data_IF_706566902570
#
_entry.id   IF_706566902570
#
_cell.length_a   1.000
_cell.length_b   1.000
_cell.length_c   1.000
_cell.angle_alpha   90.00
_cell.angle_beta   90.00
_cell.angle_gamma   90.00
#
_symmetry.space_group_name_H-M   'P 1'
#
loop_
_entity.id
_entity.type
_entity.pdbx_description
1 polymer ?
#
# COMPACT_ATOMS: atom_id res chain seq x y z
N UNK A 1 41.29 1.49 -22.66
CA UNK A 1 40.40 0.55 -21.41
C UNK A 1 39.37 1.82 -21.29
N UNK A 2 38.23 1.55 -21.94
CA UNK A 2 36.83 2.26 -21.73
C UNK A 2 36.17 1.90 -20.36
N UNK A 3 36.14 2.39 -19.41
CA UNK A 3 35.13 2.39 -18.04
C UNK A 3 34.06 2.21 -18.57
N UNK A 4 32.67 1.47 -19.12
CA UNK A 4 31.70 1.59 -19.26
C UNK A 4 31.25 2.33 -17.22
N UNK A 5 30.30 3.18 -17.38
CA UNK A 5 30.11 3.98 -16.29
C UNK A 5 28.67 3.57 -16.46
N UNK A 6 28.46 2.31 -16.26
CA UNK A 6 26.70 2.06 -15.58
C UNK A 6 26.05 2.93 -14.87
N UNK A 7 25.31 4.07 -15.72
CA UNK A 7 24.89 5.01 -15.11
C UNK A 7 23.70 4.12 -14.18
N UNK A 8 23.48 4.38 -12.90
CA UNK A 8 22.75 3.99 -11.80
C UNK A 8 21.16 4.18 -12.13
N UNK A 9 20.72 3.84 -12.96
CA UNK A 9 19.31 3.68 -13.15
C UNK A 9 18.24 3.67 -11.75
N UNK A 10 17.88 4.73 -11.72
CA UNK A 10 16.82 4.68 -10.50
C UNK A 10 15.49 4.40 -10.32
N UNK A 11 14.77 3.50 -9.98
CA UNK A 11 13.49 2.85 -10.03
C UNK A 11 12.70 3.34 -8.61
N UNK A 12 11.97 3.97 -8.71
CA UNK A 12 10.86 5.03 -7.27
C UNK A 12 9.34 4.50 -7.64
N UNK A 13 8.85 3.85 -7.02
CA UNK A 13 7.63 3.43 -6.50
C UNK A 13 6.41 4.45 -5.48
N UNK A 14 5.45 4.75 -6.26
CA UNK A 14 4.60 5.03 -4.98
C UNK A 14 3.58 4.10 -5.65
N UNK A 15 2.86 3.37 -4.19
CA UNK A 15 1.68 2.29 -4.48
C UNK A 15 0.33 3.00 -3.63
N UNK A 16 -0.63 3.78 -4.33
CA UNK A 16 -1.57 4.20 -3.85
C UNK A 16 -2.66 3.24 -3.55
N UNK A 17 -2.13 2.50 -2.28
CA UNK A 17 -3.16 0.59 -1.59
C UNK A 17 -3.99 1.94 -0.99
N UNK A 18 -4.68 2.27 -0.84
CA UNK A 18 -6.74 2.62 0.28
C UNK A 18 -7.58 3.12 -0.32
N UNK A 19 -8.04 2.32 -1.13
CA UNK A 19 -9.58 2.26 -1.95
C UNK A 19 -10.55 0.88 -2.01
N UNK A 20 -11.56 1.40 -1.74
CA UNK A 20 -12.57 0.52 -2.24
C UNK A 20 -13.00 0.33 -3.54
N UNK A 21 -13.88 -0.96 -3.98
CA UNK A 21 -13.97 -0.93 -5.70
C UNK A 21 -15.06 -0.10 -6.26
N UNK A 22 -15.29 1.14 -6.99
CA UNK A 22 -16.00 1.77 -7.19
C UNK A 22 -15.18 3.30 -7.16
N UNK A 23 -14.48 4.05 -6.38
CA UNK A 23 -13.81 4.85 -6.02
C UNK A 23 -13.68 6.07 -6.75
N UNK A 24 -13.24 6.11 -8.06
CA UNK A 24 -12.96 6.47 -9.00
C UNK A 24 -11.37 6.29 -8.83
N UNK A 25 -10.67 5.08 -8.02
CA UNK A 25 -8.99 4.79 -8.81
C UNK A 25 -8.91 4.89 -9.93
N UNK A 26 -9.08 4.32 -10.84
CA UNK A 26 -9.08 4.57 -12.09
C UNK A 26 -8.62 5.66 -12.87
N UNK A 27 -10.22 6.53 -12.97
CA UNK A 27 -10.13 7.90 -12.50
C UNK A 27 -8.90 8.84 -12.13
N UNK A 28 -8.81 8.48 -11.21
CA UNK A 28 -7.28 8.96 -10.61
C UNK A 28 -6.13 8.62 -11.14
N UNK A 29 -6.35 7.41 -11.18
CA UNK A 29 -4.61 7.03 -11.88
C UNK A 29 -4.66 7.70 -13.65
N UNK A 30 -5.72 7.79 -14.02
CA UNK A 30 -5.97 8.16 -15.59
C UNK A 30 -5.56 9.81 -15.25
N UNK A 31 -6.01 10.60 -14.25
CA UNK A 31 -5.69 12.06 -14.50
C UNK A 31 -4.08 12.31 -13.85
N UNK A 32 -3.35 11.47 -13.64
CA UNK A 32 -2.12 11.29 -13.02
C UNK A 32 -1.44 11.39 -14.42
N UNK A 33 -1.91 10.48 -15.28
CA UNK A 33 -1.60 10.04 -16.31
C UNK A 33 -1.42 10.94 -17.40
N UNK A 34 -2.09 11.63 -17.37
CA UNK A 34 -3.12 12.71 -18.46
C UNK A 34 -2.01 14.02 -17.98
N UNK A 35 -1.89 14.00 -16.28
CA UNK A 35 -0.76 15.03 -15.81
C UNK A 35 0.30 15.00 -16.34
N UNK A 36 0.99 14.42 -16.25
CA UNK A 36 2.37 13.83 -16.40
C UNK A 36 2.67 13.62 -17.42
N UNK A 37 1.54 13.05 -18.74
CA UNK A 37 1.74 13.41 -20.15
C UNK A 37 2.05 15.14 -20.65
N UNK A 38 1.17 15.92 -20.35
CA UNK A 38 0.80 17.05 -20.38
C UNK A 38 2.23 17.91 -19.87
N UNK A 39 2.84 17.24 -18.90
CA UNK A 39 4.05 17.76 -18.14
C UNK A 39 5.34 17.43 -19.15
N UNK A 40 5.59 16.56 -19.46
CA UNK A 40 6.61 15.83 -20.92
C UNK A 40 5.99 16.37 -21.88
N UNK A 41 5.29 16.90 -22.45
CA UNK A 41 4.84 17.38 -23.45
C UNK A 41 5.46 19.38 -23.82
N UNK A 42 5.37 19.96 -21.95
CA UNK A 42 5.47 21.02 -22.04
C UNK A 42 6.94 21.19 -21.74
N UNK A 43 7.82 20.23 -21.14
CA UNK A 43 9.29 21.13 -19.94
C UNK A 43 10.34 20.34 -20.67
N UNK A 44 10.54 20.21 -22.13
CA UNK A 44 11.40 20.25 -23.22
C UNK A 44 12.15 18.92 -22.28
N UNK A 45 11.87 18.76 -21.04
CA UNK A 45 12.64 16.82 -21.10
C UNK A 45 12.29 15.64 -21.73
N UNK A 46 13.03 15.34 -21.62
CA UNK A 46 12.31 13.63 -22.91
C UNK A 46 11.64 12.58 -21.29
N UNK A 47 10.34 13.28 -21.06
CA UNK A 47 9.65 12.32 -20.11
C UNK A 47 8.87 11.19 -20.89
N UNK A 48 9.17 9.89 -20.09
CA UNK A 48 8.71 8.61 -20.81
C UNK A 48 7.09 8.66 -20.12
N UNK A 49 5.43 8.33 -20.15
CA UNK A 49 4.80 7.91 -19.51
C UNK A 49 4.45 7.01 -20.23
N UNK A 50 3.46 5.60 -19.22
CA UNK A 50 3.28 4.51 -20.16
C UNK A 50 2.48 3.61 -18.74
N UNK A 51 1.57 3.03 -18.94
CA UNK A 51 0.40 3.10 -18.18
C UNK A 51 0.29 1.48 -18.32
N UNK A 52 -0.74 0.79 -17.48
CA UNK A 52 -1.54 -0.84 -17.04
C UNK A 52 -2.53 -0.62 -16.24
N UNK A 53 -3.23 -1.14 -16.92
CA UNK A 53 -4.89 -1.47 -16.23
C UNK A 53 -5.24 -2.48 -16.29
N UNK A 54 -5.28 -3.17 -14.73
CA UNK A 54 -5.37 -4.38 -14.33
C UNK A 54 -6.80 -4.56 -14.34
N UNK A 55 -7.00 -5.61 -14.62
CA UNK A 55 -8.43 -6.20 -14.62
C UNK A 55 -8.83 -7.87 -14.57
N UNK A 56 -8.85 -8.13 -13.26
CA UNK A 56 -9.08 -9.77 -13.11
C UNK A 56 -9.74 -10.58 -14.27
N UNK A 57 -11.18 -10.06 -15.10
CA UNK A 57 -12.01 -10.78 -16.01
C UNK A 57 -10.79 -10.83 -17.44
N UNK A 58 -9.64 -10.05 -17.61
CA UNK A 58 -9.12 -10.10 -18.67
C UNK A 58 -7.37 -11.04 -18.35
N UNK A 59 -7.78 -11.92 -17.27
CA UNK A 59 -6.52 -12.24 -16.54
C UNK A 59 -5.84 -13.41 -17.62
N UNK A 60 -6.53 -14.31 -18.79
CA UNK A 60 -6.18 -14.90 -19.84
C UNK A 60 -5.25 -13.86 -20.83
N UNK A 61 -5.41 -12.50 -21.01
CA UNK A 61 -4.86 -11.91 -21.94
C UNK A 61 -3.68 -10.93 -21.23
N UNK A 62 -3.95 -10.56 -19.67
CA UNK A 62 -2.43 -9.95 -18.70
C UNK A 62 -1.56 -10.98 -18.79
N UNK A 63 -0.68 -11.29 -19.56
CA UNK A 63 0.98 -12.05 -19.47
C UNK A 63 1.72 -11.19 -19.43
N UNK A 64 3.09 -11.49 -18.77
CA UNK A 64 3.87 -10.60 -18.53
C UNK A 64 4.65 -10.08 -19.78
N UNK A 65 4.88 -10.41 -21.00
CA UNK A 65 4.87 -10.49 -22.23
C UNK A 65 4.15 -9.43 -23.10
N UNK A 66 2.90 -9.37 -23.03
CA UNK A 66 1.52 -8.70 -23.65
C UNK A 66 1.64 -7.28 -22.35
N UNK A 67 1.30 -7.41 -21.33
CA UNK A 67 1.98 -6.09 -20.47
C UNK A 67 3.08 -5.11 -20.72
N UNK A 68 4.53 -6.14 -20.68
CA UNK A 68 5.62 -5.84 -20.90
C UNK A 68 5.74 -4.65 -22.41
N UNK A 69 5.17 -5.62 -23.70
CA UNK A 69 4.65 -5.21 -25.04
C UNK A 69 4.02 -3.68 -24.79
N UNK A 70 2.89 -4.03 -23.91
CA UNK A 70 2.32 -2.90 -23.90
C UNK A 70 2.25 -1.37 -23.31
N UNK A 71 3.49 -1.66 -22.74
CA UNK A 71 4.26 -0.37 -21.92
C UNK A 71 5.23 -0.30 -22.87
N UNK A 72 6.14 -0.73 -23.44
CA UNK A 72 7.01 -0.37 -24.77
C UNK A 72 6.43 0.11 -25.67
N UNK A 73 5.31 -0.10 -26.30
CA UNK A 73 4.51 -0.08 -27.51
C UNK A 73 4.02 1.69 -26.78
N UNK A 74 3.90 2.29 -25.83
CA UNK A 74 3.34 3.42 -25.04
C UNK A 74 4.45 4.62 -25.03
N UNK A 75 5.98 3.67 -24.48
CA UNK A 75 7.35 4.38 -24.68
C UNK A 75 7.46 5.30 -25.76
N UNK A 76 7.42 4.13 -26.91
CA UNK A 76 8.08 4.61 -28.29
C UNK A 76 7.19 5.01 -29.43
N UNK A 77 5.79 5.32 -28.58
CA UNK A 77 4.95 5.50 -29.68
C UNK A 77 5.17 7.14 -30.26
N UNK A 78 4.86 7.47 -31.72
CA UNK A 78 5.42 8.00 -32.02
C UNK A 78 6.67 9.00 -32.02
N UNK A 79 7.91 7.88 -31.91
CA UNK A 79 9.14 7.74 -31.91
C UNK A 79 9.88 6.36 -32.71
N UNK A 80 11.55 7.09 -32.67
CA UNK A 80 12.15 6.00 -33.01
C UNK A 80 12.11 5.25 -32.03
N UNK A 81 11.76 3.75 -32.63
CA UNK A 81 11.93 2.31 -31.91
C UNK A 81 13.53 1.68 -31.73
N UNK A 82 14.37 2.57 -32.09
CA UNK A 82 15.44 2.03 -31.80
C UNK A 82 16.06 1.03 -33.06
N UNK A 83 17.26 0.50 -33.58
CA UNK A 83 17.47 -0.08 -34.15
C UNK A 83 17.13 -1.86 -33.74
N UNK A 84 17.89 -1.77 -32.71
CA UNK A 84 17.11 -3.17 -31.62
C UNK A 84 16.10 -4.18 -31.92
N UNK A 85 14.96 -3.00 -31.74
CA UNK A 85 13.45 -2.95 -32.18
C UNK A 85 13.32 -3.50 -33.13
N UNK A 86 14.10 -2.94 -34.52
CA UNK A 86 13.93 -3.45 -35.89
C UNK A 86 14.62 -4.62 -36.42
N UNK A 87 15.62 -4.94 -35.91
CA UNK A 87 16.39 -5.95 -35.97
C UNK A 87 15.34 -7.50 -35.60
N UNK A 88 15.00 -7.44 -34.00
CA UNK A 88 13.71 -7.88 -33.55
C UNK A 88 12.64 -8.29 -34.40
N UNK A 89 12.17 -7.10 -34.47
CA UNK A 89 10.65 -7.59 -35.53
C UNK A 89 11.14 -7.91 -37.11
N UNK A 90 11.95 -7.98 -37.70
CA UNK A 90 12.64 -8.11 -38.84
C UNK A 90 12.93 -9.66 -38.91
N UNK A 91 13.50 -9.92 -38.04
CA UNK A 91 13.69 -11.72 -37.53
C UNK A 91 12.40 -12.63 -37.44
N UNK A 92 11.57 -12.10 -36.16
CA UNK A 92 10.34 -12.41 -36.04
C UNK A 92 9.11 -12.63 -37.25
N UNK A 93 9.79 -11.42 -38.13
CA UNK A 93 8.60 -11.21 -39.04
C UNK A 93 8.70 -12.44 -40.51
N UNK A 94 10.15 -12.89 -40.43
CA UNK A 94 10.66 -13.74 -41.52
C UNK A 94 10.32 -14.66 -40.97
N UNK A 95 10.11 -15.26 -39.82
CA UNK A 95 10.00 -16.59 -38.97
C UNK A 95 8.29 -16.72 -38.64
N UNK A 96 7.68 -15.58 -38.58
CA UNK A 96 6.58 -15.77 -38.58
C UNK A 96 5.96 -16.25 -37.25
N UNK A 97 7.07 -15.92 -36.10
CA UNK A 97 6.89 -16.36 -34.93
C UNK A 97 7.01 -14.91 -33.82
N UNK A 98 5.94 -14.57 -32.53
CA UNK A 98 5.89 -13.81 -31.31
C UNK A 98 7.59 -13.09 -30.96
N UNK A 99 8.06 -12.44 -31.11
CA UNK A 99 9.47 -12.38 -29.52
C UNK A 99 8.85 -13.03 -28.61
N UNK A 100 10.50 -13.40 -27.82
CA UNK A 100 10.41 -13.70 -26.97
C UNK A 100 10.23 -12.83 -25.69
N UNK A 101 9.81 -13.47 -24.64
CA UNK A 101 9.67 -12.46 -23.16
C UNK A 101 10.94 -11.69 -23.08
N UNK A 102 12.28 -12.52 -23.44
CA UNK A 102 13.87 -11.44 -23.10
C UNK A 102 13.82 -10.75 -23.99
N UNK A 103 13.51 -10.66 -25.22
CA UNK A 103 13.56 -9.91 -26.50
C UNK A 103 12.81 -8.58 -25.88
N UNK A 104 11.19 -9.04 -25.67
CA UNK A 104 10.75 -7.74 -25.40
C UNK A 104 11.50 -7.32 -23.96
N UNK A 105 11.99 -7.51 -23.12
CA UNK A 105 12.50 -6.97 -21.84
C UNK A 105 13.66 -6.40 -22.48
N UNK A 106 14.55 -6.90 -23.22
CA UNK A 106 16.06 -5.95 -23.96
C UNK A 106 15.48 -4.66 -24.72
N UNK A 107 14.24 -5.05 -25.64
CA UNK A 107 14.04 -3.71 -26.10
C UNK A 107 13.25 -2.79 -25.30
N UNK A 108 12.71 -3.19 -24.20
CA UNK A 108 12.21 -2.45 -23.37
C UNK A 108 13.19 -1.80 -23.04
N UNK A 109 14.16 -2.60 -22.17
CA UNK A 109 15.57 -1.45 -21.19
C UNK A 109 16.10 -0.42 -22.44
N UNK A 110 16.49 -1.18 -23.24
CA UNK A 110 17.49 -0.15 -24.51
C UNK A 110 16.48 1.43 -24.82
N UNK A 111 14.97 1.13 -24.60
CA UNK A 111 14.22 2.48 -24.97
C UNK A 111 14.64 3.34 -23.69
N UNK A 112 14.87 2.82 -22.75
CA UNK A 112 15.18 3.52 -21.14
C UNK A 112 16.21 4.84 -21.32
N UNK A 113 17.28 4.45 -21.94
CA UNK A 113 18.14 5.26 -22.32
C UNK A 113 18.02 6.69 -22.99
N UNK A 114 16.64 6.26 -24.00
CA UNK A 114 16.44 7.44 -24.92
C UNK A 114 15.45 8.37 -23.38
N UNK A 115 14.90 8.61 -22.52
CA UNK A 115 14.79 9.28 -21.34
C UNK A 115 15.36 9.80 -20.02
N UNK A 116 15.38 10.92 -19.51
CA UNK A 116 15.31 11.92 -18.34
C UNK A 116 15.02 10.60 -17.38
N UNK A 117 13.60 10.77 -17.75
CA UNK A 117 12.67 10.00 -16.53
C UNK A 117 11.28 9.37 -17.01
N UNK A 118 11.29 8.02 -16.61
CA UNK A 118 10.57 7.70 -16.79
C UNK A 118 9.40 7.47 -15.87
N UNK A 119 7.74 7.49 -16.27
CA UNK A 119 6.51 7.14 -15.23
C UNK A 119 6.20 5.67 -15.55
N UNK A 120 6.00 4.66 -14.78
CA UNK A 120 5.20 3.06 -15.33
C UNK A 120 3.95 3.35 -13.95
N UNK A 121 2.57 3.71 -14.47
CA UNK A 121 1.38 3.89 -13.76
C UNK A 121 0.63 2.38 -13.89
N UNK A 122 0.62 1.73 -12.80
CA UNK A 122 0.18 0.12 -12.93
C UNK A 122 -0.95 0.43 -12.00
N UNK A 123 -2.26 0.15 -12.57
CA UNK A 123 -3.80 0.52 -11.86
C UNK A 123 -4.08 -0.78 -11.43
N UNK A 124 -5.18 -1.11 -10.21
CA UNK A 124 -5.32 -2.57 -10.14
C UNK A 124 -4.36 -3.83 -9.87
N UNK A 125 -3.23 -3.26 -9.28
CA UNK A 125 -2.20 -4.25 -8.85
C UNK A 125 -2.88 -5.60 -8.50
N UNK A 126 -3.78 -5.66 -7.05
CA UNK A 126 -4.48 -7.15 -6.71
C UNK A 126 -4.97 -6.97 -7.54
N UNK A 127 -5.76 -7.10 -8.71
CA UNK A 127 -6.42 -7.65 -9.70
C UNK A 127 -5.33 -8.77 -10.16
N UNK A 128 -4.04 -8.89 -10.43
CA UNK A 128 -3.09 -9.35 -11.17
C UNK A 128 -3.26 -10.54 -10.19
N UNK A 129 -3.49 -12.02 -11.17
CA UNK A 129 -2.77 -13.26 -10.11
C UNK A 129 -1.59 -12.96 -9.32
N UNK A 130 -2.04 -13.97 -8.64
CA UNK A 130 -0.71 -13.80 -6.90
C UNK A 130 -0.02 -14.81 -7.26
N UNK A 131 -0.24 -16.19 -8.33
CA UNK A 131 0.67 -17.18 -8.70
C UNK A 131 1.50 -16.51 -10.16
N UNK A 132 0.91 -15.27 -10.72
CA UNK A 132 1.87 -14.61 -11.51
C UNK A 132 2.49 -13.08 -11.32
N UNK A 133 2.42 -12.77 -9.75
CA UNK A 133 3.55 -11.58 -9.31
C UNK A 133 4.29 -12.32 -8.97
N UNK A 134 5.85 -12.13 -10.14
CA UNK A 134 6.92 -12.33 -9.91
C UNK A 134 7.70 -10.72 -9.94
N UNK A 135 7.07 -10.01 -9.54
CA UNK A 135 7.66 -8.70 -9.24
C UNK A 135 7.23 -8.59 -7.77
N UNK A 136 8.63 -7.99 -7.30
CA UNK A 136 8.52 -7.21 -5.74
C UNK A 136 8.56 -5.66 -5.90
N UNK A 137 7.58 -4.83 -5.16
CA UNK A 137 7.30 -3.68 -5.28
C UNK A 137 8.04 -3.40 -4.12
N UNK A 138 9.15 -2.22 -4.60
CA UNK A 138 9.81 -1.87 -2.86
C UNK A 138 9.93 -0.50 -2.88
N UNK A 139 9.50 0.53 -2.13
CA UNK A 139 9.70 1.43 -2.50
C UNK A 139 11.03 1.96 -2.34
N UNK A 140 11.79 3.07 -2.43
CA UNK A 140 13.61 3.46 -2.80
C UNK A 140 13.30 4.10 -1.11
N UNK A 141 14.61 4.09 -0.85
CA UNK A 141 15.39 4.75 0.16
C UNK A 141 14.63 6.10 0.12
N UNK A 142 14.79 6.72 -0.80
CA UNK A 142 14.42 7.93 -1.33
C UNK A 142 12.60 8.77 -0.94
N UNK A 143 11.97 7.28 -1.40
CA UNK A 143 10.32 7.80 -1.60
C UNK A 143 9.99 7.56 0.09
N UNK A 144 11.14 6.26 0.85
CA UNK A 144 10.70 6.48 2.07
C UNK A 144 11.02 7.32 2.97
N UNK A 145 12.07 8.10 2.75
CA UNK A 145 12.64 8.99 3.21
C UNK A 145 11.66 10.22 3.17
N UNK A 146 11.26 10.45 2.13
CA UNK A 146 10.02 11.51 1.99
C UNK A 146 9.13 11.34 2.59
N UNK A 147 8.20 10.00 3.05
CA UNK A 147 6.98 9.28 3.20
C UNK A 147 7.24 9.50 4.79
N UNK A 148 8.58 9.18 5.36
CA UNK A 148 8.98 9.48 7.07
C UNK A 148 8.78 10.91 7.10
N UNK A 149 9.48 11.49 6.78
CA UNK A 149 9.47 13.26 6.58
C UNK A 149 8.23 13.51 6.85
N UNK A 150 7.33 13.61 5.90
CA UNK A 150 5.77 13.90 5.73
C UNK A 150 5.47 13.49 7.20
N UNK A 151 5.15 12.31 7.69
CA UNK A 151 4.63 11.92 8.43
C UNK A 151 5.00 12.19 9.98
N UNK A 152 6.16 12.53 10.27
CA UNK A 152 6.74 13.39 11.25
C UNK A 152 6.50 14.42 11.46
N UNK A 153 6.06 15.33 10.16
CA UNK A 153 5.38 16.65 10.15
C UNK A 153 4.03 16.84 10.43
N UNK A 154 3.11 15.89 9.82
CA UNK A 154 1.72 15.83 9.98
C UNK A 154 1.96 15.45 11.85
N UNK A 155 2.50 14.96 12.69
CA UNK A 155 2.32 14.23 13.60
C UNK A 155 2.86 15.36 14.75
N UNK A 156 1.60 16.02 15.21
CA UNK A 156 2.14 17.34 16.28
C UNK A 156 3.15 17.06 17.14
N UNK A 157 3.20 15.71 17.90
CA UNK A 157 3.75 15.41 18.96
C UNK A 157 5.43 14.96 18.27
N UNK A 158 5.24 14.17 17.46
CA UNK A 158 6.59 13.87 17.04
C UNK A 158 7.19 14.84 16.67
N UNK A 159 7.05 15.67 15.49
CA UNK A 159 7.30 16.81 14.86
C UNK A 159 8.54 17.69 15.67
N UNK A 160 7.41 18.01 17.21
CA UNK A 160 7.88 19.09 18.10
C UNK A 160 9.18 18.20 19.03
N UNK A 161 9.10 16.85 18.98
CA UNK A 161 10.31 16.27 19.23
C UNK A 161 11.59 16.33 18.55
N UNK A 162 10.91 16.31 16.87
CA UNK A 162 12.48 15.44 16.06
C UNK A 162 13.32 17.32 15.63
N UNK A 163 12.15 18.25 15.24
CA UNK A 163 12.81 19.35 14.69
C UNK A 163 13.51 20.19 15.43
N UNK A 164 13.67 19.89 17.03
CA UNK A 164 14.58 21.00 17.33
C UNK A 164 15.66 19.95 17.52
N UNK A 165 15.81 18.98 17.29
CA UNK A 165 17.11 17.87 17.41
C UNK A 165 17.41 17.05 15.96
N UNK A 166 18.20 18.02 15.37
CA UNK A 166 18.66 17.38 13.81
C UNK A 166 18.93 15.84 14.32
N UNK A 167 19.80 15.34 14.98
CA UNK A 167 20.15 14.05 15.03
C UNK A 167 18.90 13.00 15.17
N UNK A 168 18.09 13.67 16.23
CA UNK A 168 16.88 12.23 15.91
C UNK A 168 16.58 12.14 14.53
N UNK A 169 16.43 13.22 13.56
CA UNK A 169 15.57 12.94 12.54
C UNK A 169 16.55 11.88 11.77
N UNK A 170 17.66 11.98 11.78
CA UNK A 170 18.59 10.69 11.15
C UNK A 170 18.42 9.45 11.57
N UNK A 171 18.74 9.47 13.09
CA UNK A 171 18.29 8.30 14.30
C UNK A 171 17.22 7.67 13.11
N UNK A 172 15.66 8.27 13.48
CA UNK A 172 14.77 7.88 12.38
C UNK A 172 15.18 7.01 11.07
N UNK A 173 15.27 8.05 10.18
CA UNK A 173 16.00 7.66 9.13
C UNK A 173 16.78 6.58 8.93
N UNK A 174 17.67 6.39 9.74
CA UNK A 174 18.77 4.99 10.15
C UNK A 174 18.11 3.98 10.63
N UNK A 175 17.01 4.10 11.32
CA UNK A 175 16.55 2.88 11.28
C UNK A 175 15.36 2.40 10.83
N UNK A 176 14.72 2.72 10.32
CA UNK A 176 13.52 2.71 9.41
C UNK A 176 14.20 2.00 8.35
N UNK A 177 15.49 3.06 7.57
CA UNK A 177 15.74 2.25 5.82
C UNK A 177 17.21 1.28 6.48
N UNK A 178 17.44 1.14 8.05
CA UNK A 178 18.46 0.09 7.68
C UNK A 178 18.03 -1.24 7.77
N UNK A 179 17.15 -1.68 6.88
CA UNK A 179 16.74 -3.33 5.92
C UNK A 179 15.03 -3.48 7.03
N UNK A 180 14.91 -2.66 7.97
CA UNK A 180 13.82 -3.29 8.83
C UNK A 180 12.14 -2.94 8.06
N UNK A 181 12.23 -1.81 7.19
CA UNK A 181 11.03 -2.47 6.70
C UNK A 181 10.72 -3.03 5.03
N UNK A 182 12.04 -3.54 4.46
CA UNK A 182 12.14 -4.34 3.16
C UNK A 182 11.42 -3.49 2.14
N UNK A 183 11.59 -2.36 2.35
CA UNK A 183 10.73 -1.54 1.30
C UNK A 183 9.42 -1.20 1.53
N UNK A 184 8.66 -1.99 2.41
CA UNK A 184 6.91 -1.81 2.72
C UNK A 184 6.62 -0.29 3.24
N UNK A 185 6.21 0.55 2.60
CA UNK A 185 5.73 1.83 3.16
C UNK A 185 4.51 1.80 4.75
N UNK A 186 4.07 0.45 4.90
CA UNK A 186 3.10 -0.03 5.90
C UNK A 186 3.85 -0.38 7.23
N UNK A 187 4.57 -0.85 6.55
CA UNK A 187 5.96 -1.23 8.11
C UNK A 187 6.46 -0.32 8.17
N UNK A 188 6.98 0.98 7.63
CA UNK A 188 7.41 2.41 8.05
C UNK A 188 6.06 3.34 8.75
N UNK A 189 5.08 2.90 8.19
CA UNK A 189 3.52 3.51 8.69
C UNK A 189 3.57 2.93 10.39
N UNK A 190 3.63 1.91 10.91
CA UNK A 190 3.55 1.37 12.34
C UNK A 190 4.59 1.56 12.75
N UNK A 191 5.95 2.06 12.62
CA UNK A 191 6.93 2.00 13.04
C UNK A 191 6.81 3.64 13.26
N UNK A 192 6.10 4.60 12.61
CA UNK A 192 5.95 6.22 12.52
C UNK A 192 4.75 6.65 13.63
N UNK A 193 3.85 5.48 13.63
CA UNK A 193 2.86 5.51 14.45
C UNK A 193 3.28 5.35 16.25
N UNK A 194 3.63 4.12 15.89
CA UNK A 194 4.20 3.50 17.51
C UNK A 194 5.25 5.09 17.89
N UNK A 195 6.43 5.43 17.21
CA UNK A 195 7.05 6.68 17.71
C UNK A 195 5.93 7.45 18.09
N UNK A 196 5.02 8.39 17.10
CA UNK A 196 4.16 9.25 17.47
C UNK A 196 3.39 9.44 19.46
N UNK A 197 3.25 8.12 19.84
CA UNK A 197 2.46 7.49 20.55
C UNK A 197 3.66 8.29 21.80
N UNK A 198 4.88 8.48 22.03
CA UNK A 198 5.73 9.10 22.89
C UNK A 198 5.86 10.40 23.06
N UNK A 199 5.41 10.93 24.85
CA UNK A 199 5.20 11.82 24.84
C UNK A 199 6.89 12.72 25.44
N UNK A 200 7.67 11.93 25.47
CA UNK A 200 9.24 12.11 25.89
C UNK A 200 10.40 11.87 24.85
N UNK A 201 11.12 12.94 24.29
CA UNK A 201 12.54 12.40 23.46
C UNK A 201 12.97 11.41 23.82
N UNK A 202 13.43 11.12 25.40
CA UNK A 202 13.87 9.60 25.67
C UNK A 202 12.81 8.53 25.55
N UNK A 203 11.81 8.95 25.56
CA UNK A 203 10.78 7.67 25.25
C UNK A 203 10.60 7.32 23.34
N UNK A 204 10.89 8.29 23.06
CA UNK A 204 11.03 8.21 21.26
C UNK A 204 12.24 7.80 20.91
N UNK A 205 13.49 7.74 21.51
CA UNK A 205 14.88 7.08 21.14
C UNK A 205 14.80 5.52 22.12
N UNK A 206 14.02 5.37 22.96
CA UNK A 206 13.93 4.36 23.37
C UNK A 206 12.80 3.28 22.59
N UNK A 207 12.26 3.70 22.15
CA UNK A 207 11.27 2.92 21.28
C UNK A 207 12.26 2.84 19.76
N UNK A 208 12.53 3.57 19.46
CA UNK A 208 13.51 3.67 18.32
C UNK A 208 15.06 1.92 18.27
N UNK A 209 15.11 1.69 19.40
CA UNK A 209 15.88 0.73 20.08
C UNK A 209 14.87 -0.51 19.55
N UNK A 210 13.66 -0.33 20.11
CA UNK A 210 12.81 -1.87 19.94
C UNK A 210 11.78 -1.43 18.83
N UNK A 211 12.03 -1.18 17.92
CA UNK A 211 11.31 -1.52 16.62
C UNK A 211 10.84 -2.54 16.17
N UNK A 212 10.04 -2.99 15.97
CA UNK A 212 9.69 -4.31 15.37
C UNK A 212 10.32 -4.55 14.08
N UNK A 213 10.86 -6.14 13.51
CA UNK A 213 11.45 -6.54 12.19
C UNK A 213 10.68 -6.55 10.94
N UNK A 214 9.33 -6.65 11.65
CA UNK A 214 8.25 -7.47 10.30
C UNK A 214 6.80 -6.88 10.90
N UNK A 215 5.98 -7.40 9.99
CA UNK A 215 4.58 -6.82 10.54
C UNK A 215 4.18 -7.53 10.94
N UNK A 216 4.15 -8.79 11.15
CA UNK A 216 3.22 -9.50 12.65
C UNK A 216 3.83 -9.00 14.11
N UNK A 217 5.14 -8.75 14.55
CA UNK A 217 5.60 -7.79 15.73
C UNK A 217 4.66 -6.65 15.62
N UNK A 218 5.20 -6.02 14.07
CA UNK A 218 4.29 -4.80 14.35
C UNK A 218 3.28 -4.85 14.48
N UNK A 219 2.22 -5.80 14.33
CA UNK A 219 0.73 -5.76 15.12
C UNK A 219 0.70 -6.37 16.09
N UNK A 220 1.44 -7.16 16.88
CA UNK A 220 1.62 -7.30 18.04
C UNK A 220 1.47 -5.71 19.16
N UNK A 221 2.57 -5.31 18.74
CA UNK A 221 2.60 -3.70 19.08
C UNK A 221 1.64 -3.15 19.11
N UNK A 222 0.61 -3.04 18.14
CA UNK A 222 -0.07 -2.31 17.68
C UNK A 222 -1.49 -3.28 18.96
N UNK A 223 -1.78 -4.30 18.91
CA UNK A 223 -2.36 -4.95 19.79
C UNK A 223 -2.21 -4.99 21.32
N UNK A 224 -0.61 -4.68 21.69
CA UNK A 224 -0.59 -4.61 22.83
C UNK A 224 -1.00 -3.01 23.31
N UNK A 225 -1.42 -1.87 22.50
CA UNK A 225 -1.24 -1.08 22.31
C UNK A 225 -2.99 -0.65 22.42
N UNK A 226 -3.56 -1.60 22.40
CA UNK A 226 -5.00 -1.71 22.55
C UNK A 226 -5.61 -2.13 23.79
N UNK A 227 -4.55 -3.15 24.15
CA UNK A 227 -4.89 -3.56 25.63
C UNK A 227 -4.31 -3.23 26.76
N UNK A 228 -3.17 -1.93 26.33
CA UNK A 228 -3.05 -1.15 27.62
C UNK A 228 -4.01 0.21 27.64
N UNK A 229 -4.85 0.03 26.84
CA UNK A 229 -5.30 1.38 26.90
C UNK A 229 -6.99 0.89 28.47
N UNK A 230 -7.31 2.19 28.28
CA UNK A 230 -8.84 1.85 29.44
C UNK A 230 -9.81 1.09 28.48
N UNK A 231 -10.50 0.59 29.58
CA UNK A 231 -11.81 -0.39 29.34
C UNK A 231 -12.85 0.00 28.26
N UNK A 232 -12.95 1.05 28.08
CA UNK A 232 -13.70 1.90 27.42
C UNK A 232 -12.92 1.63 25.97
N UNK A 233 -12.06 2.38 25.90
CA UNK A 233 -11.31 2.71 24.83
C UNK A 233 -11.12 1.18 24.16
N UNK A 234 -10.62 0.24 25.31
CA UNK A 234 -10.41 -1.24 24.62
C UNK A 234 -11.66 -2.09 24.26
N UNK A 235 -12.81 -1.87 24.77
CA UNK A 235 -13.62 -2.24 24.12
C UNK A 235 -13.90 -1.93 22.60
N UNK A 236 -14.09 -0.62 22.42
CA UNK A 236 -14.34 0.07 21.38
C UNK A 236 -13.59 -0.26 20.40
N UNK A 237 -12.46 -0.61 20.18
CA UNK A 237 -11.14 -0.83 19.30
C UNK A 237 -11.30 -2.21 19.06
N UNK A 238 -11.55 -3.56 20.21
CA UNK A 238 -12.39 -4.76 19.85
C UNK A 238 -13.05 -4.88 19.06
N UNK A 239 -14.06 -4.17 19.41
CA UNK A 239 -15.86 -4.48 18.60
C UNK A 239 -15.43 -3.75 17.19
N UNK A 240 -14.68 -2.98 16.85
CA UNK A 240 -14.44 -1.81 15.45
C UNK A 240 -13.60 -3.21 14.74
N UNK A 241 -12.75 -3.52 15.22
CA UNK A 241 -12.00 -4.53 14.50
C UNK A 241 -12.68 -5.72 14.45
N UNK A 242 -13.49 -6.62 15.12
CA UNK A 242 -14.59 -7.68 14.78
C UNK A 242 -15.12 -6.50 13.78
N UNK A 243 -16.04 -5.77 13.46
CA UNK A 243 -16.89 -5.40 12.85
C UNK A 243 -16.14 -5.38 11.68
N UNK A 244 -14.99 -5.09 11.66
CA UNK A 244 -13.95 -4.53 10.19
C UNK A 244 -13.67 -5.95 9.32
N UNK A 245 -12.99 -7.02 10.74
CA UNK A 245 -12.99 -7.89 9.79
C UNK A 245 -13.93 -8.83 9.70
N UNK A 246 -14.94 -8.93 10.13
CA UNK A 246 -16.08 -10.03 9.95
C UNK A 246 -17.10 -9.36 8.88
N UNK A 247 -17.02 -8.34 8.63
CA UNK A 247 -17.99 -7.59 7.50
C UNK A 247 -17.47 -8.27 6.15
N UNK A 248 -18.82 -9.21 5.26
CA UNK A 248 -19.04 -9.63 4.12
C UNK A 248 -18.40 -8.27 3.05
N UNK A 249 -18.89 -6.99 3.53
CA UNK A 249 -18.07 -5.99 2.62
C UNK A 249 -17.34 -4.40 3.89
N UNK A 250 -16.93 -3.75 2.62
CA UNK A 250 -16.65 -2.58 3.83
C UNK A 250 -17.60 -2.22 4.43
N UNK A 251 -17.66 -1.48 5.61
CA UNK A 251 -18.44 -0.61 6.14
C UNK A 251 -18.52 0.40 5.64
N UNK A 252 -19.68 1.52 6.21
CA UNK A 252 -19.85 2.69 5.98
C UNK A 252 -19.07 3.77 7.56
N UNK A 253 -18.75 4.86 7.04
CA UNK A 253 -18.44 5.77 8.69
C UNK A 253 -19.61 5.34 9.34
N UNK A 254 -20.88 5.35 8.97
CA UNK A 254 -21.97 5.60 9.53
C UNK A 254 -22.76 4.28 10.48
N UNK A 255 -22.30 3.67 9.14
CA UNK A 255 -22.66 2.18 9.91
C UNK A 255 -21.70 1.51 10.79
N UNK A 256 -20.64 1.88 10.68
CA UNK A 256 -19.41 1.37 12.05
C UNK A 256 -20.03 2.24 13.04
N UNK A 257 -19.99 3.52 13.26
CA UNK A 257 -20.44 4.38 14.15
C UNK A 257 -21.65 4.05 15.03
N UNK A 258 -22.86 3.35 14.46
CA UNK A 258 -24.03 2.81 15.10
C UNK A 258 -23.68 1.73 15.09
N UNK A 259 -22.89 0.76 14.59
CA UNK A 259 -22.75 -0.92 15.30
C UNK A 259 -22.20 -0.56 16.67
N UNK A 260 -21.08 -0.13 16.51
CA UNK A 260 -20.57 0.10 18.21
C UNK A 260 -21.38 0.92 19.37
N UNK A 261 -22.54 1.97 18.93
CA UNK A 261 -22.92 2.30 19.96
C UNK A 261 -24.50 1.58 20.12
N UNK A 262 -24.47 -0.26 19.85
CA UNK A 262 -25.67 -0.75 19.94
C UNK A 262 -24.80 -1.90 21.43
N UNK A 263 -25.71 -1.07 22.50
CA UNK A 263 -25.28 -2.34 23.91
C UNK A 263 -26.18 -3.55 23.68
N UNK A 264 -25.91 -4.99 24.20
CA UNK A 264 -26.71 -5.84 24.31
C UNK A 264 -27.70 -4.93 25.26
N UNK A 265 -29.00 -6.19 25.00
CA UNK A 265 -30.16 -5.43 25.17
C UNK A 265 -30.80 -4.38 25.38
N UNK A 266 -30.39 -3.38 24.22
CA UNK A 266 -30.94 -1.83 24.12
C UNK A 266 -32.38 -2.53 23.18
N UNK A 267 -33.36 -2.00 23.56
CA UNK A 267 -34.79 -1.75 22.37
C UNK A 267 -34.32 -0.31 21.32
N UNK A 268 -33.76 0.47 21.75
CA UNK A 268 -33.52 1.55 20.55
C UNK A 268 -31.81 1.43 21.14
N UNK A 269 -31.22 2.95 19.48
CA UNK A 269 -30.17 3.15 19.65
C UNK A 269 -30.42 4.59 20.51
N UNK A 270 -29.08 4.46 21.24
CA UNK A 270 -29.11 5.56 22.13
C UNK A 270 -28.14 6.78 21.24
N UNK A 271 -28.71 7.83 20.35
CA UNK A 271 -27.80 8.89 19.74
C UNK A 271 -27.02 9.35 20.67
N UNK A 272 -26.63 9.51 21.58
CA UNK A 272 -25.56 10.18 22.41
C UNK A 272 -24.30 8.94 22.78
N UNK A 273 -24.67 7.96 22.47
CA UNK A 273 -23.85 6.91 22.29
C UNK A 273 -22.51 6.60 20.91
N UNK A 274 -22.92 7.77 20.27
CA UNK A 274 -22.54 7.45 18.50
C UNK A 274 -20.99 7.90 18.68
N UNK A 275 -20.05 7.50 18.72
CA UNK A 275 -18.71 7.75 18.49
C UNK A 275 -18.31 8.47 16.96
N UNK A 276 -17.83 9.77 17.34
CA UNK A 276 -16.81 10.49 16.11
C UNK A 276 -15.48 9.25 15.42
N UNK A 277 -15.97 8.90 14.36
CA UNK A 277 -15.00 8.34 13.30
C UNK A 277 -13.27 8.73 13.47
N UNK A 278 -13.12 9.85 14.01
CA UNK A 278 -11.70 10.30 14.39
C UNK A 278 -11.06 9.67 15.98
N UNK A 279 -12.18 9.24 17.09
CA UNK A 279 -11.84 8.81 18.39
C UNK A 279 -11.81 6.46 17.80
N UNK A 280 -12.70 6.35 17.09
CA UNK A 280 -12.75 5.02 16.63
C UNK A 280 -11.59 4.64 16.34
N UNK A 281 -10.70 5.35 15.20
CA UNK A 281 -9.35 5.63 14.18
C UNK A 281 -8.23 5.70 15.27
N UNK A 282 -8.74 6.54 16.27
CA UNK A 282 -7.32 6.76 17.45
C UNK A 282 -7.24 5.76 18.29
N UNK A 283 -8.32 4.64 18.63
CA UNK A 283 -8.57 4.01 19.97
C UNK A 283 -7.97 2.98 19.15
N UNK A 284 -8.09 2.05 17.45
CA UNK A 284 -7.97 0.89 16.69
C UNK A 284 -5.94 1.16 16.71
N UNK A 285 -5.12 1.91 17.26
CA UNK A 285 -3.82 2.26 16.95
C UNK A 285 -3.25 1.67 15.34
N UNK A 286 -3.68 2.34 15.03
CA UNK A 286 -3.75 2.26 13.10
C UNK A 286 -3.27 1.10 12.26
N UNK A 287 -4.20 0.40 12.81
CA UNK A 287 -5.25 -1.06 12.56
C UNK A 287 -6.30 -0.89 11.34
N UNK A 288 -7.28 -0.19 11.80
CA UNK A 288 -7.91 0.81 10.81
C UNK A 288 -7.97 2.11 10.49
N UNK A 289 -8.50 2.31 9.44
CA UNK A 289 -8.46 3.65 8.63
C UNK A 289 -9.64 4.03 7.94
N UNK A 290 -10.20 4.71 7.85
CA UNK A 290 -11.77 5.34 7.48
C UNK A 290 -10.42 5.66 6.01
N UNK A 291 -11.78 5.99 4.93
CA UNK A 291 -11.56 6.16 3.46
C UNK A 291 -12.31 7.43 2.98
N UNK A 292 -12.03 8.80 2.98
CA UNK A 292 -12.50 9.62 3.13
C UNK A 292 -13.27 9.87 1.98
N UNK A 293 -12.86 9.47 0.42
CA UNK A 293 -14.10 9.48 -1.19
C UNK A 293 -15.06 8.56 -1.27
N UNK A 294 -14.66 7.20 -0.06
CA UNK A 294 -15.66 6.28 -0.15
C UNK A 294 -16.85 6.20 0.89
N UNK A 295 -16.35 6.55 1.78
CA UNK A 295 -16.92 6.83 3.29
C UNK A 295 -16.69 5.61 3.91
N UNK A 296 -15.88 4.84 3.68
CA UNK A 296 -15.67 3.54 4.56
C UNK A 296 -14.81 3.58 4.97
N UNK A 297 -14.77 2.48 6.10
CA UNK A 297 -14.10 2.13 7.62
C UNK A 297 -13.34 0.61 6.70
N UNK A 298 -11.93 0.25 7.13
CA UNK A 298 -11.41 -0.70 6.37
C UNK A 298 -9.82 -1.58 7.50
N UNK A 299 -9.76 -2.33 6.98
CA UNK A 299 -8.34 -2.47 7.64
C UNK A 299 -7.25 -1.90 7.52
N UNK A 300 -5.99 -1.72 7.56
CA UNK A 300 -5.19 -0.94 7.14
C UNK A 300 -4.43 -1.76 5.65
N UNK A 301 -4.53 -2.73 6.12
CA UNK A 301 -3.73 -3.85 4.86
C UNK A 301 -4.62 -5.16 5.14
N UNK A 302 -4.44 -5.65 3.81
CA UNK A 302 -5.17 -7.34 3.96
C UNK A 302 -4.09 -8.37 4.89
N UNK A 303 -2.88 -8.36 4.69
CA UNK A 303 -2.16 -8.91 6.00
C UNK A 303 -2.82 -8.36 7.23
N UNK A 304 -2.94 -7.52 7.62
CA UNK A 304 -4.12 -6.87 8.83
C UNK A 304 -4.88 -8.39 9.22
N UNK A 305 -5.73 -8.68 8.55
CA UNK A 305 -6.71 -10.16 8.38
C UNK A 305 -5.92 -11.19 8.57
N UNK A 306 -4.70 -11.13 7.62
CA UNK A 306 -4.29 -12.51 8.28
C UNK A 306 -3.45 -12.87 9.47
N UNK A 307 -2.92 -11.81 10.21
CA UNK A 307 -2.97 -11.61 11.34
C UNK A 307 -4.03 -11.97 12.36
N UNK A 308 -4.77 -11.46 12.02
CA UNK A 308 -6.47 -11.13 12.92
C UNK A 308 -6.94 -12.53 12.94
N UNK A 309 -6.50 -13.50 11.84
CA UNK A 309 -7.15 -14.71 11.34
C UNK A 309 -6.30 -15.72 12.43
N UNK A 310 -5.37 -15.32 12.33
CA UNK A 310 -4.02 -16.21 13.08
C UNK A 310 -3.92 -16.15 14.67
N UNK A 311 -4.42 -15.13 14.78
CA UNK A 311 -4.66 -15.28 16.74
C UNK A 311 -5.90 -15.70 17.05
N UNK A 312 -6.92 -15.57 16.05
CA UNK A 312 -7.96 -16.19 16.64
C UNK A 312 -8.49 -17.99 16.26
N UNK A 313 -7.21 -18.18 15.59
CA UNK A 313 -6.79 -19.67 15.18
C UNK A 313 -5.90 -20.17 16.60
N UNK A 314 -5.17 -19.22 17.27
CA UNK A 314 -4.55 -19.61 18.41
C UNK A 314 -5.33 -19.73 19.56
N UNK A 315 -5.87 -18.92 19.92
CA UNK A 315 -6.66 -18.83 20.66
C UNK A 315 -8.02 -19.42 20.98
N UNK A 316 -8.65 -19.99 19.83
CA UNK A 316 -9.74 -21.17 19.84
C UNK A 316 -9.28 -21.85 18.25
N UNK A 317 -8.30 -23.20 18.68
CA UNK A 317 -7.99 -23.84 17.61
C UNK A 317 -9.09 -24.82 17.24
N UNK A 318 -9.95 -25.12 18.16
CA UNK A 318 -11.56 -25.71 17.44
C UNK A 318 -12.35 -24.57 16.72
N UNK A 319 -12.39 -23.12 16.65
CA UNK A 319 -13.51 -22.76 15.89
C UNK A 319 -13.58 -22.43 14.56
N UNK A 320 -12.78 -23.16 13.77
CA UNK A 320 -12.78 -23.65 12.43
C UNK A 320 -13.80 -24.83 12.57
N UNK A 321 -13.91 -25.57 12.97
CA UNK A 321 -15.49 -26.50 12.85
C UNK A 321 -16.55 -25.84 12.96
N UNK A 322 -17.04 -24.83 13.75
CA UNK A 322 -18.44 -24.28 13.73
C UNK A 322 -18.50 -23.39 12.99
N UNK A 323 -17.98 -22.25 12.15
CA UNK A 323 -18.26 -21.00 11.06
C UNK A 323 -18.91 -21.34 9.83
N UNK A 324 -18.80 -22.69 9.40
CA UNK A 324 -19.35 -23.51 8.37
C UNK A 324 -20.70 -23.69 8.66
N UNK A 325 -20.73 -24.23 9.67
CA UNK A 325 -22.74 -24.82 10.05
C UNK A 325 -23.59 -23.50 10.51
N UNK A 326 -22.57 -22.98 11.48
CA UNK A 326 -23.53 -21.79 12.25
C UNK A 326 -23.88 -21.06 10.94
N UNK A 327 -23.54 -20.75 9.70
CA UNK A 327 -24.00 -19.39 8.77
C UNK A 327 -25.66 -19.89 8.08
N UNK A 328 -25.73 -21.20 7.98
CA UNK A 328 -26.84 -22.55 7.77
C UNK A 328 -28.26 -22.04 8.50
N UNK A 329 -28.00 -21.90 9.54
CA UNK A 329 -29.53 -21.67 10.58
C UNK A 329 -29.69 -20.91 11.49
N UNK A 330 -29.14 -19.76 10.87
CA UNK A 330 -29.70 -18.54 11.22
C UNK A 330 -30.67 -17.05 10.45
N UNK A 331 -31.15 -18.03 9.28
CA UNK A 331 -32.03 -17.31 8.14
C UNK A 331 -33.21 -18.27 8.38
N UNK A 332 -34.20 -18.51 8.79
CA UNK A 332 -35.22 -19.05 8.64
C UNK A 332 -36.23 -18.10 9.85
#
# INVERSE_FOLDING_TARGET
MNGNQVQEESFGAVEFRNYTAGAGKTIYASMVVDHLRIRAKRQKENIGVACIYLNHKDAGNQTPDKLLSGLWRQLVRGRDIGSLAKEIYEEHFEERTPPLSEEVVQVLRSSFNHFSKIYFIVDAVHEYPEDKRNFDIRAREEDLQIYVDTQIDLSPRLSKHVHPQHSLRGDIHDKINSGTVDGMFLLAKLHIESLSTKNTITGVREALKHLPKNLHDSYDIAMQRIEAQNEEDRKTAHSALTWVANAKRPLTVSEITVALAIEPDAQRLDEDNILDIEIILAVCAGLVIADEELDVVRLVHYTTQEYLDSIQAEQFPDAHTDTKESSHNALR
#
